data_IF_163556436037
#
_entry.id   IF_163556436037
#
_cell.length_a   1.000
_cell.length_b   1.000
_cell.length_c   1.000
_cell.angle_alpha   90.00
_cell.angle_beta   90.00
_cell.angle_gamma   90.00
#
_symmetry.space_group_name_H-M   'P 1'
#
loop_
_entity.id
_entity.type
_entity.pdbx_description
1 polymer ?
#
# COMPACT_ATOMS: atom_id res chain seq x y z
N UNK A 1 -50.88 43.33 62.18
CA UNK A 1 -50.47 41.69 61.52
C UNK A 1 -50.06 42.57 59.98
N UNK A 2 -49.08 42.37 60.08
CA UNK A 2 -48.39 42.62 58.19
C UNK A 2 -48.04 40.97 58.01
N UNK A 3 -48.27 41.14 56.67
CA UNK A 3 -47.83 40.43 55.67
C UNK A 3 -47.06 40.02 55.06
N UNK A 4 -46.20 38.98 54.48
CA UNK A 4 -44.76 39.48 54.15
C UNK A 4 -44.86 38.95 52.47
N UNK A 5 -44.13 39.42 51.66
CA UNK A 5 -44.27 39.84 50.01
C UNK A 5 -44.08 38.04 49.67
N UNK A 6 -44.28 38.65 48.59
CA UNK A 6 -44.48 37.52 47.34
C UNK A 6 -43.35 37.56 46.29
N UNK A 7 -42.42 37.16 46.41
CA UNK A 7 -41.08 36.90 45.60
C UNK A 7 -41.65 36.69 44.15
N UNK A 8 -41.13 37.36 43.39
CA UNK A 8 -41.78 37.17 42.32
C UNK A 8 -40.95 36.41 41.06
N UNK A 9 -41.08 35.40 40.18
CA UNK A 9 -40.41 34.18 39.47
C UNK A 9 -38.99 35.20 38.56
N UNK A 10 -37.93 33.90 38.89
CA UNK A 10 -36.77 33.91 38.41
C UNK A 10 -36.66 34.62 37.03
N UNK A 11 -36.86 35.54 36.34
CA UNK A 11 -36.36 35.72 34.73
C UNK A 11 -35.65 35.17 34.36
N UNK A 12 -36.00 34.01 33.07
CA UNK A 12 -35.47 33.42 32.09
C UNK A 12 -34.72 34.55 31.31
N UNK A 13 -33.35 34.69 31.56
CA UNK A 13 -32.62 35.61 30.83
C UNK A 13 -32.68 35.19 28.87
N UNK A 14 -33.34 35.16 28.12
CA UNK A 14 -32.96 35.24 26.86
C UNK A 14 -31.70 35.41 26.42
N UNK A 15 -30.70 34.72 25.55
CA UNK A 15 -29.20 34.78 25.24
C UNK A 15 -29.33 35.96 24.53
N UNK A 16 -28.89 36.88 24.85
CA UNK A 16 -28.31 38.11 24.30
C UNK A 16 -27.91 37.89 22.55
N UNK A 17 -28.54 38.53 21.94
CA UNK A 17 -28.54 37.98 20.41
C UNK A 17 -27.47 37.96 19.82
N UNK A 18 -26.20 38.94 20.50
CA UNK A 18 -24.54 38.48 20.77
C UNK A 18 -24.11 37.06 20.86
N UNK A 19 -24.45 36.78 22.00
CA UNK A 19 -24.20 35.44 22.10
C UNK A 19 -25.01 34.22 21.25
N UNK A 20 -26.21 34.27 20.68
CA UNK A 20 -26.52 33.71 20.15
C UNK A 20 -26.23 34.02 18.41
N UNK A 21 -25.61 34.33 18.12
CA UNK A 21 -24.73 34.99 16.66
C UNK A 21 -23.57 34.32 16.94
N UNK A 22 -22.53 34.50 18.33
CA UNK A 22 -21.41 33.76 18.39
C UNK A 22 -21.21 32.50 18.22
N UNK A 23 -22.64 32.00 19.04
CA UNK A 23 -23.28 29.82 18.86
C UNK A 23 -23.68 29.68 17.50
N UNK A 24 -24.03 30.18 16.66
CA UNK A 24 -24.62 30.45 15.49
C UNK A 24 -23.45 30.35 14.34
N UNK A 25 -21.81 30.86 14.50
CA UNK A 25 -21.28 31.26 13.99
C UNK A 25 -20.26 30.21 14.30
N UNK A 26 -19.98 29.44 15.74
CA UNK A 26 -19.30 28.63 16.43
C UNK A 26 -19.70 27.37 15.94
N UNK A 27 -21.33 27.31 15.62
CA UNK A 27 -22.37 25.83 15.25
C UNK A 27 -22.00 25.88 13.81
N UNK A 28 -22.17 27.20 12.91
CA UNK A 28 -21.80 26.83 11.58
C UNK A 28 -20.09 26.76 10.85
N UNK A 29 -19.34 27.07 12.06
CA UNK A 29 -17.85 25.98 11.48
C UNK A 29 -17.02 25.08 12.42
N UNK A 30 -18.19 24.75 13.28
CA UNK A 30 -18.06 22.95 13.30
C UNK A 30 -18.42 22.46 12.75
N UNK A 31 -19.81 22.65 11.99
CA UNK A 31 -20.32 21.50 10.93
C UNK A 31 -19.60 22.07 9.91
N UNK A 32 -19.21 23.15 9.10
CA UNK A 32 -18.31 23.53 7.97
C UNK A 32 -16.79 22.17 8.76
N UNK A 33 -16.17 21.99 9.75
CA UNK A 33 -15.40 21.40 9.95
C UNK A 33 -15.41 20.14 9.92
N UNK A 34 -16.54 19.29 10.65
CA UNK A 34 -17.24 17.80 10.59
C UNK A 34 -17.25 17.91 9.24
N UNK A 35 -17.83 18.42 8.48
CA UNK A 35 -17.80 17.83 6.92
C UNK A 35 -16.95 17.52 6.05
N UNK A 36 -15.84 18.72 6.49
CA UNK A 36 -14.49 18.69 5.49
C UNK A 36 -13.83 17.23 6.02
N UNK A 37 -14.06 17.16 7.69
CA UNK A 37 -13.51 16.09 8.26
C UNK A 37 -13.69 14.39 7.33
N UNK A 38 -15.10 14.47 7.42
CA UNK A 38 -16.08 13.55 6.70
C UNK A 38 -15.55 13.15 4.83
N UNK A 39 -15.14 14.55 4.51
CA UNK A 39 -14.87 13.88 3.05
C UNK A 39 -13.40 14.06 2.96
N UNK A 40 -12.54 13.43 3.86
CA UNK A 40 -11.18 13.22 3.77
C UNK A 40 -10.62 11.72 4.03
N UNK A 41 -9.91 11.32 3.41
CA UNK A 41 -9.84 10.40 2.40
C UNK A 41 -8.54 9.22 2.88
N UNK A 42 -8.50 7.94 3.94
CA UNK A 42 -7.13 7.71 3.80
C UNK A 42 -7.39 6.35 4.49
N UNK A 43 -5.80 5.34 4.96
CA UNK A 43 -6.20 4.34 5.59
C UNK A 43 -6.79 4.01 6.82
N UNK A 44 -7.27 4.83 7.22
CA UNK A 44 -7.81 5.35 8.89
C UNK A 44 -9.11 5.13 8.77
N UNK A 45 -9.86 5.24 7.51
CA UNK A 45 -11.63 5.22 6.92
C UNK A 45 -11.73 4.47 5.95
N UNK A 46 -11.29 3.68 5.59
CA UNK A 46 -10.97 2.71 4.53
C UNK A 46 -11.66 1.54 4.79
N UNK A 47 -11.67 1.64 5.49
CA UNK A 47 -12.18 -0.11 6.50
C UNK A 47 -11.33 -1.62 5.96
N UNK A 48 -10.31 -1.43 6.21
CA UNK A 48 -8.92 -1.98 6.47
C UNK A 48 -8.83 -3.05 5.86
N UNK A 49 -9.60 -3.14 7.61
CA UNK A 49 -9.89 -4.65 7.93
C UNK A 49 -11.34 -5.08 8.81
N UNK A 50 -11.79 -5.92 8.33
CA UNK A 50 -13.09 -6.03 9.07
C UNK A 50 -13.27 -6.67 10.81
N UNK A 51 -13.67 -5.81 11.32
CA UNK A 51 -13.71 -6.08 12.64
C UNK A 51 -13.30 -5.91 14.01
N UNK A 52 -13.20 -5.43 15.61
CA UNK A 52 -12.67 -4.72 16.21
C UNK A 52 -11.27 -6.05 16.65
N UNK A 53 -11.16 -6.74 16.74
CA UNK A 53 -10.14 -8.60 17.69
C UNK A 53 -9.53 -9.07 16.39
N UNK A 54 -8.73 -8.60 15.45
CA UNK A 54 -7.73 -9.22 15.30
C UNK A 54 -6.63 -9.29 16.50
N UNK A 55 -6.30 -10.73 16.65
CA UNK A 55 -4.96 -10.81 17.78
C UNK A 55 -3.96 -10.52 17.44
N UNK A 56 -3.85 -9.73 18.86
CA UNK A 56 -1.98 -8.74 18.51
C UNK A 56 -1.24 -9.24 18.19
N UNK A 57 -0.98 -10.33 17.90
CA UNK A 57 0.39 -11.47 17.09
C UNK A 57 -0.01 -11.44 15.74
N UNK A 58 -1.15 -11.61 14.95
CA UNK A 58 -1.32 -11.42 14.32
C UNK A 58 -0.84 -10.07 13.55
N UNK A 59 -1.13 -8.79 13.86
CA UNK A 59 -0.73 -7.09 13.40
C UNK A 59 0.80 -7.85 13.60
N UNK A 60 1.75 -7.95 14.45
CA UNK A 60 2.69 -7.86 14.58
C UNK A 60 3.55 -8.61 13.66
N UNK A 61 3.01 -10.16 12.65
CA UNK A 61 3.81 -10.26 12.05
C UNK A 61 3.44 -10.03 10.37
N UNK A 62 1.96 -9.26 10.32
CA UNK A 62 1.87 -8.41 9.12
C UNK A 62 2.70 -7.10 9.14
N UNK A 63 3.08 -6.52 10.34
CA UNK A 63 3.63 -5.26 10.42
C UNK A 63 4.99 -5.89 9.72
N UNK A 64 5.84 -6.49 10.51
CA UNK A 64 7.30 -7.22 10.21
C UNK A 64 7.21 -8.07 8.88
N UNK A 65 6.63 -8.33 7.88
CA UNK A 65 6.05 -8.62 6.72
C UNK A 65 6.12 -7.41 5.90
N UNK A 66 5.28 -6.20 6.21
CA UNK A 66 5.32 -5.34 5.56
C UNK A 66 6.78 -4.42 5.41
N UNK A 67 7.37 -4.83 6.50
CA UNK A 67 8.91 -3.87 6.89
C UNK A 67 9.79 -4.66 6.06
N UNK A 68 9.65 -5.80 5.90
CA UNK A 68 10.69 -6.39 4.98
C UNK A 68 10.10 -6.30 3.25
N UNK A 69 9.37 -6.18 2.47
CA UNK A 69 8.68 -6.06 1.76
C UNK A 69 9.25 -4.29 1.57
N UNK A 70 9.20 -3.76 2.53
CA UNK A 70 9.59 -1.99 2.11
C UNK A 70 11.40 -2.22 1.76
N UNK A 71 11.87 -2.98 1.75
CA UNK A 71 13.20 -3.16 1.61
C UNK A 71 13.34 -3.07 -0.47
N UNK A 72 12.03 -4.12 -0.63
CA UNK A 72 12.13 -4.10 -2.31
C UNK A 72 10.84 -3.59 -2.32
N UNK A 73 10.38 -2.34 -2.49
CA UNK A 73 9.04 -2.00 -2.91
C UNK A 73 9.94 -1.17 -4.07
N UNK A 74 8.90 -1.89 -5.36
CA UNK A 74 9.19 -2.07 -6.73
C UNK A 74 8.92 -0.51 -7.24
N UNK A 75 8.29 0.60 -6.33
CA UNK A 75 8.35 2.00 -6.92
C UNK A 75 8.30 2.80 -5.91
N UNK A 76 8.27 4.27 -6.12
CA UNK A 76 7.93 5.45 -5.13
C UNK A 76 6.48 5.06 -4.28
N UNK A 77 5.71 5.19 -5.50
CA UNK A 77 4.04 4.61 -5.06
C UNK A 77 3.80 3.90 -4.21
N UNK A 78 4.64 2.50 -4.49
CA UNK A 78 4.47 1.12 -3.54
C UNK A 78 5.24 2.14 -2.20
N UNK A 79 6.12 2.55 -2.21
CA UNK A 79 6.82 2.74 -0.67
C UNK A 79 5.54 3.63 0.08
N UNK A 80 5.06 5.03 -1.00
CA UNK A 80 3.70 5.23 -0.07
C UNK A 80 2.60 4.42 0.71
N UNK A 81 2.28 3.53 -0.33
CA UNK A 81 1.48 2.76 0.18
C UNK A 81 1.77 1.68 1.00
N UNK A 82 3.13 1.31 1.70
CA UNK A 82 3.55 0.84 2.07
C UNK A 82 3.59 1.22 3.64
N UNK A 83 4.44 2.93 3.42
CA UNK A 83 3.61 3.51 4.86
C UNK A 83 2.97 4.08 5.10
N UNK A 84 1.62 4.12 4.42
CA UNK A 84 0.35 4.28 4.78
C UNK A 84 0.12 3.39 5.54
N UNK A 85 0.08 2.11 4.86
CA UNK A 85 -0.59 0.78 5.81
C UNK A 85 -0.09 0.44 7.09
N UNK A 86 1.78 0.81 7.19
CA UNK A 86 2.59 0.52 8.71
C UNK A 86 1.92 1.93 9.37
N UNK A 87 1.85 3.12 9.23
CA UNK A 87 1.43 4.58 9.83
C UNK A 87 -0.06 3.86 10.58
N UNK A 88 -1.00 3.38 9.44
CA UNK A 88 -2.79 2.59 10.28
C UNK A 88 -2.22 1.19 11.44
N UNK A 89 -1.43 0.46 10.56
CA UNK A 89 -1.57 -0.54 11.71
C UNK A 89 -0.52 -0.51 13.27
N UNK A 90 0.62 0.55 13.00
CA UNK A 90 0.77 1.10 14.07
C UNK A 90 0.25 1.99 15.28
N UNK A 91 -1.07 2.97 14.31
CA UNK A 91 -1.95 3.26 15.13
C UNK A 91 -3.17 2.17 15.84
N UNK A 92 -3.46 1.40 15.25
CA UNK A 92 -4.11 0.36 15.70
C UNK A 92 -3.65 -0.63 17.02
N UNK A 93 -2.28 -0.43 17.05
CA UNK A 93 -1.38 -1.13 17.85
C UNK A 93 -1.73 -0.21 19.17
N UNK A 94 -1.59 1.11 18.87
CA UNK A 94 -1.61 2.18 19.77
C UNK A 94 0.34 2.71 20.24
N UNK A 95 1.11 2.48 18.78
CA UNK A 95 1.79 3.21 18.64
C UNK A 95 1.72 4.49 18.00
N UNK A 96 1.54 5.14 18.27
CA UNK A 96 0.87 6.27 17.82
C UNK A 96 2.94 7.12 17.07
N UNK A 97 3.75 7.10 17.94
CA UNK A 97 4.92 7.51 17.88
C UNK A 97 5.21 7.23 16.55
N UNK A 98 5.70 5.93 16.23
CA UNK A 98 5.79 4.89 15.12
C UNK A 98 4.60 4.87 13.84
N UNK A 99 3.50 5.18 14.31
CA UNK A 99 2.50 5.64 13.01
C UNK A 99 2.90 6.87 12.24
N UNK A 100 3.79 8.03 13.42
CA UNK A 100 3.94 9.31 12.77
C UNK A 100 4.99 9.30 11.84
N UNK A 101 6.07 8.53 12.54
CA UNK A 101 7.04 8.55 11.89
C UNK A 101 6.91 7.99 10.18
N UNK A 102 6.16 7.03 9.93
CA UNK A 102 5.65 6.59 9.07
C UNK A 102 4.87 7.32 8.06
N UNK A 103 4.54 8.25 8.22
CA UNK A 103 3.83 9.20 7.92
C UNK A 103 4.77 10.53 7.67
N UNK A 104 5.78 10.98 8.20
CA UNK A 104 7.05 11.22 7.78
C UNK A 104 7.71 11.02 6.72
N UNK A 105 8.30 9.17 6.76
CA UNK A 105 8.62 8.52 5.46
C UNK A 105 7.74 8.99 4.21
N UNK A 106 6.08 8.96 4.87
CA UNK A 106 5.77 8.98 3.35
C UNK A 106 5.80 10.53 2.59
N UNK A 107 6.06 11.66 3.51
CA UNK A 107 6.46 12.90 3.26
C UNK A 107 7.57 13.03 2.56
N UNK A 108 8.51 12.25 3.09
CA UNK A 108 9.98 12.31 2.45
C UNK A 108 10.08 12.02 1.09
N UNK A 109 9.50 11.13 0.78
CA UNK A 109 9.12 10.03 -0.48
C UNK A 109 8.32 11.05 -1.57
N UNK A 110 7.26 12.06 -1.52
CA UNK A 110 6.59 12.54 -1.89
C UNK A 110 7.54 13.85 -2.24
N UNK A 111 8.29 14.71 -1.25
CA UNK A 111 9.86 15.57 -1.54
C UNK A 111 10.62 15.45 -2.23
N UNK A 112 10.98 13.73 -2.54
CA UNK A 112 12.43 13.48 -3.46
C UNK A 112 11.92 13.41 -4.81
N UNK A 113 11.00 13.11 -5.32
CA UNK A 113 9.99 13.04 -6.44
C UNK A 113 10.45 14.03 -7.49
N UNK A 114 11.13 14.74 -7.43
CA UNK A 114 11.54 15.52 -8.77
C UNK A 114 13.10 14.80 -8.92
N UNK A 115 13.81 13.86 -8.09
CA UNK A 115 14.59 13.51 -8.59
C UNK A 115 14.86 11.93 -8.83
N UNK A 116 13.40 11.33 -9.06
CA UNK A 116 12.97 9.90 -9.69
C UNK A 116 12.33 9.76 -11.02
N UNK A 117 13.69 8.81 -11.47
CA UNK A 117 13.35 8.58 -13.21
C UNK A 117 12.06 7.95 -13.47
N UNK A 118 12.29 6.76 -14.56
CA UNK A 118 10.90 5.85 -15.06
C UNK A 118 10.31 5.26 -13.77
N UNK A 119 10.50 5.23 -12.92
CA UNK A 119 10.00 4.48 -11.90
C UNK A 119 8.82 5.47 -10.93
N UNK A 120 9.05 6.44 -11.14
CA UNK A 120 8.57 7.16 -10.57
C UNK A 120 6.97 7.63 -11.31
N UNK A 121 6.38 7.31 -12.54
CA UNK A 121 5.62 7.74 -13.36
C UNK A 121 4.48 7.71 -12.81
N UNK A 122 3.84 6.76 -11.60
CA UNK A 122 2.62 6.56 -11.24
C UNK A 122 2.30 7.33 -10.36
N UNK A 123 3.32 7.33 -9.17
CA UNK A 123 3.70 8.50 -8.05
C UNK A 123 3.60 10.19 -8.61
N UNK A 124 4.47 10.42 -9.61
CA UNK A 124 4.05 11.60 -10.14
C UNK A 124 2.61 12.03 -10.26
N UNK A 125 1.97 10.96 -11.32
CA UNK A 125 0.30 11.32 -11.80
C UNK A 125 -0.56 11.26 -10.73
N UNK A 126 0.15 10.34 -9.46
CA UNK A 126 -0.93 10.76 -8.15
C UNK A 126 -0.23 11.11 -7.10
N UNK A 127 0.54 12.50 -7.77
CA UNK A 127 1.10 13.01 -6.41
C UNK A 127 0.09 13.68 -5.50
N UNK A 128 -1.38 14.69 -5.88
CA UNK A 128 -2.10 15.25 -5.22
C UNK A 128 -3.15 14.44 -4.38
N UNK A 129 -3.18 12.95 -4.98
CA UNK A 129 -3.96 11.97 -4.41
C UNK A 129 -3.08 11.89 -3.29
N UNK A 130 -2.08 10.90 -3.51
CA UNK A 130 -0.71 11.04 -2.60
C UNK A 130 -0.82 11.80 -1.26
N UNK A 131 -0.47 13.31 -1.55
CA UNK A 131 -1.07 14.40 -0.40
C UNK A 131 -1.65 14.27 -0.11
N UNK A 132 -2.63 14.46 -0.53
CA UNK A 132 -4.48 14.08 0.43
C UNK A 132 -4.42 12.76 1.11
N UNK A 133 -4.08 11.88 0.84
CA UNK A 133 -4.16 10.58 1.58
C UNK A 133 -3.06 10.93 2.95
N UNK A 134 -2.06 11.49 2.79
CA UNK A 134 -1.56 11.90 3.78
C UNK A 134 -1.60 13.44 4.59
N UNK A 135 -1.97 14.26 3.76
CA UNK A 135 -3.12 15.03 4.70
C UNK A 135 -4.19 14.87 6.03
N UNK A 136 -5.12 13.71 4.91
CA UNK A 136 -6.26 13.18 5.76
C UNK A 136 -5.35 12.36 6.89
N UNK A 137 -4.72 11.28 6.55
CA UNK A 137 -4.02 10.59 7.59
C UNK A 137 -3.43 11.15 8.71
N UNK A 138 -3.11 12.69 8.83
CA UNK A 138 -2.44 12.96 9.54
C UNK A 138 -3.87 13.68 10.65
N UNK A 139 -4.38 14.14 9.77
CA UNK A 139 -6.11 14.76 10.58
C UNK A 139 -6.87 13.83 11.03
N UNK A 140 -6.85 12.50 10.94
CA UNK A 140 -7.57 11.16 11.54
C UNK A 140 -6.86 10.48 12.49
N UNK A 141 -5.31 11.17 12.91
CA UNK A 141 -4.50 9.83 13.29
C UNK A 141 -4.47 11.38 15.02
N UNK A 142 -4.37 12.94 14.85
CA UNK A 142 -4.58 13.57 15.38
C UNK A 142 -5.49 14.10 16.24
N UNK A 143 -6.61 13.92 15.20
CA UNK A 143 -8.15 13.96 15.86
C UNK A 143 -8.19 12.95 16.71
N UNK A 144 -7.71 12.20 17.43
CA UNK A 144 -8.46 10.82 18.58
C UNK A 144 -8.21 11.74 19.48
N UNK A 145 -7.30 12.78 19.76
CA UNK A 145 -6.52 13.45 20.52
C UNK A 145 -6.69 14.93 20.98
N UNK A 146 -7.61 15.42 19.62
CA UNK A 146 -7.38 16.66 19.62
C UNK A 146 -8.72 16.88 19.07
N UNK A 147 -9.84 18.20 19.49
CA UNK A 147 -11.06 18.48 19.26
C UNK A 147 -10.90 18.94 17.50
N UNK A 148 -11.79 18.90 16.46
CA UNK A 148 -11.92 19.34 15.28
C UNK A 148 -11.37 21.31 15.09
N UNK A 149 -12.41 21.84 16.16
CA UNK A 149 -12.30 23.09 16.52
C UNK A 149 -10.29 23.75 16.35
N UNK A 150 -9.71 22.93 17.06
CA UNK A 150 -8.47 23.43 16.78
C UNK A 150 -7.30 23.25 15.94
N UNK A 151 -7.92 22.16 14.90
CA UNK A 151 -7.33 21.03 13.75
C UNK A 151 -7.76 22.16 12.99
N UNK A 152 -8.37 23.29 12.50
CA UNK A 152 -8.18 24.16 11.71
C UNK A 152 -7.82 24.85 10.31
N UNK A 153 -7.09 25.32 10.56
CA UNK A 153 -5.66 25.26 10.01
C UNK A 153 -5.30 24.26 8.93
N UNK A 154 -5.21 23.25 9.61
CA UNK A 154 -4.55 21.44 9.74
C UNK A 154 -5.62 21.22 8.22
N UNK A 155 -6.78 20.94 8.35
CA UNK A 155 -8.12 20.87 7.55
C UNK A 155 -8.34 21.66 6.70
N UNK A 156 -7.86 23.13 6.98
CA UNK A 156 -8.09 24.12 5.69
C UNK A 156 -7.51 23.36 4.71
N UNK A 157 -6.42 22.99 4.80
CA UNK A 157 -5.31 22.97 3.84
C UNK A 157 -5.51 21.29 3.01
N UNK A 158 -5.89 20.67 3.94
CA UNK A 158 -6.40 19.41 3.10
C UNK A 158 -7.52 19.42 1.42
N UNK A 159 -7.43 19.38 0.22
CA UNK A 159 -8.48 19.31 -0.76
C UNK A 159 -8.94 18.20 -0.29
N UNK A 160 -10.84 18.88 -0.18
CA UNK A 160 -11.71 17.49 -0.05
C UNK A 160 -11.87 16.58 -1.34
N UNK A 161 -11.94 15.46 -0.88
CA UNK A 161 -12.58 14.74 -2.50
C UNK A 161 -12.97 15.03 -3.25
N UNK A 162 -14.16 15.63 -2.86
CA UNK A 162 -15.31 16.25 -4.17
C UNK A 162 -14.84 17.45 -4.97
N UNK A 163 -13.45 18.38 -4.81
CA UNK A 163 -12.85 19.13 -5.59
C UNK A 163 -11.63 18.53 -6.12
N UNK A 164 -11.27 17.38 -5.92
CA UNK A 164 -10.21 16.60 -6.81
C UNK A 164 -11.13 16.27 -8.21
N UNK A 165 -9.40 16.66 -9.32
CA UNK A 165 -9.95 16.03 -10.45
C UNK A 165 -10.57 14.88 -10.57
N UNK A 166 -10.64 14.15 -11.55
CA UNK A 166 -11.40 12.67 -11.97
C UNK A 166 -9.94 11.85 -12.14
N UNK A 167 -8.59 12.54 -12.56
CA UNK A 167 -7.55 11.61 -12.53
C UNK A 167 -6.70 12.22 -11.04
N UNK A 168 -6.94 12.34 -10.24
CA UNK A 168 -6.69 12.74 -8.69
C UNK A 168 -7.97 11.67 -8.11
N UNK A 169 -8.95 11.81 -8.53
CA UNK A 169 -9.89 10.65 -7.24
C UNK A 169 -9.66 9.33 -8.31
N UNK A 170 -8.99 9.19 -9.10
CA UNK A 170 -8.88 7.77 -10.02
C UNK A 170 -7.67 7.55 -9.10
N UNK A 171 -6.65 7.96 -9.13
CA UNK A 171 -5.19 7.92 -8.04
C UNK A 171 -5.62 7.52 -6.35
N UNK A 172 -6.43 8.49 -6.37
CA UNK A 172 -6.78 8.10 -4.93
C UNK A 172 -7.37 6.82 -4.64
N UNK A 173 -8.33 6.67 -5.72
CA UNK A 173 -8.78 5.32 -5.12
C UNK A 173 -7.96 3.80 -6.03
N UNK A 174 -6.98 4.34 -6.56
CA UNK A 174 -6.32 3.67 -6.71
C UNK A 174 -4.95 3.02 -5.55
N UNK A 175 -4.94 4.14 -5.05
CA UNK A 175 -3.96 4.18 -3.57
C UNK A 175 -5.13 3.26 -2.61
N UNK A 176 -6.24 3.27 -2.31
CA UNK A 176 -7.30 2.44 -1.68
C UNK A 176 -6.92 1.17 -1.90
N UNK A 177 -7.10 0.98 -3.41
CA UNK A 177 -6.67 -0.11 -3.90
C UNK A 177 -5.99 -1.23 -3.65
N UNK A 178 -4.88 -0.12 -3.62
CA UNK A 178 -3.13 -0.79 -3.30
C UNK A 178 -2.87 -1.04 -2.24
N UNK A 179 -3.41 -0.20 -0.77
CA UNK A 179 -3.32 -0.51 0.35
C UNK A 179 -4.16 -1.82 0.83
N UNK A 180 -5.70 -1.43 0.58
CA UNK A 180 -6.13 -3.07 0.81
C UNK A 180 -5.58 -4.46 0.30
N UNK A 181 -4.68 -4.20 -1.06
CA UNK A 181 -4.29 -5.23 -1.67
C UNK A 181 -3.10 -5.71 -0.78
N UNK A 182 -2.31 -4.67 -0.39
CA UNK A 182 -1.26 -5.07 0.78
C UNK A 182 -1.42 -5.46 1.99
N UNK A 183 -2.82 -5.34 2.60
CA UNK A 183 -3.61 -5.79 3.72
C UNK A 183 -4.31 -6.98 3.60
N UNK A 184 -4.07 -7.71 2.69
CA UNK A 184 -5.23 -8.68 2.14
C UNK A 184 -4.65 -10.20 2.64
N UNK A 185 -4.80 -10.07 3.94
CA UNK A 185 -4.63 -11.38 4.98
C UNK A 185 -5.91 -12.38 4.42
N UNK A 186 -6.75 -11.43 4.27
CA UNK A 186 -8.26 -12.12 4.55
C UNK A 186 -9.25 -12.21 3.50
N UNK A 187 -8.72 -13.37 3.00
CA UNK A 187 -10.35 -14.13 2.17
C UNK A 187 -11.00 -13.20 0.88
N UNK A 188 -12.15 -13.90 0.39
CA UNK A 188 -12.98 -13.27 -0.53
C UNK A 188 -13.87 -12.18 -0.45
N UNK A 189 -13.77 -11.30 1.29
CA UNK A 189 -14.81 -9.91 0.95
C UNK A 189 -13.77 -8.87 0.85
N UNK A 190 -12.45 -9.15 1.05
CA UNK A 190 -11.58 -7.93 1.10
C UNK A 190 -10.81 -7.66 -0.37
N UNK A 191 -10.64 -9.04 -1.20
CA UNK A 191 -10.54 -8.52 -2.51
C UNK A 191 -11.97 -8.31 -3.64
N UNK A 192 -12.75 -8.53 -2.37
CA UNK A 192 -14.41 -7.56 -3.20
C UNK A 192 -14.01 -6.15 -2.85
N UNK A 193 -13.37 -5.63 -1.80
CA UNK A 193 -13.33 -4.26 -1.80
C UNK A 193 -12.34 -3.67 -2.31
N UNK A 194 -11.36 -4.37 -2.24
CA UNK A 194 -10.27 -4.33 -3.62
C UNK A 194 -10.51 -4.13 -4.56
N UNK A 195 -10.50 -4.55 -5.46
CA UNK A 195 -11.46 -5.12 -7.02
C UNK A 195 -12.46 -3.92 -6.98
N UNK A 196 -13.34 -3.44 -6.11
CA UNK A 196 -13.98 -2.42 -6.01
C UNK A 196 -13.83 -1.45 -6.25
N UNK A 197 -12.48 -0.49 -5.36
CA UNK A 197 -11.92 0.40 -5.25
C UNK A 197 -11.17 0.62 -6.51
N UNK A 198 -10.54 -0.55 -7.24
CA UNK A 198 -9.94 -0.27 -8.36
C UNK A 198 -10.51 -0.22 -9.63
N UNK A 199 -11.92 -0.63 -9.74
CA UNK A 199 -13.14 -0.35 -10.59
C UNK A 199 -13.47 1.30 -10.23
N UNK A 200 -13.62 1.50 -9.44
CA UNK A 200 -13.66 3.27 -9.39
C UNK A 200 -12.56 3.98 -10.17
N UNK A 201 -11.60 3.78 -9.53
CA UNK A 201 -10.43 3.94 -10.25
C UNK A 201 -10.38 4.22 -12.26
N UNK A 202 -10.27 2.71 -11.88
CA UNK A 202 -10.33 2.43 -13.62
C UNK A 202 -11.59 3.10 -14.55
N UNK A 203 -12.87 3.19 -14.04
CA UNK A 203 -13.65 4.29 -14.44
C UNK A 203 -13.59 5.21 -14.63
N UNK A 204 -12.76 6.40 -13.45
CA UNK A 204 -12.14 7.59 -13.93
C UNK A 204 -10.77 7.28 -14.99
N UNK A 205 -9.91 6.58 -14.58
CA UNK A 205 -8.89 6.81 -15.99
C UNK A 205 -8.63 5.28 -15.78
N UNK A 206 -9.31 5.50 -17.21
CA UNK A 206 -9.08 3.72 -17.90
C UNK A 206 -7.88 3.35 -18.46
N UNK A 207 -7.02 4.12 -18.83
CA UNK A 207 -5.90 3.70 -19.34
C UNK A 207 -4.72 3.46 -18.51
N UNK A 208 -4.42 3.57 -17.50
CA UNK A 208 -3.64 2.91 -16.15
C UNK A 208 -3.30 1.39 -15.97
N UNK A 209 -2.19 0.93 -16.20
CA UNK A 209 -1.79 -0.82 -16.24
C UNK A 209 -2.41 -1.09 -14.46
N UNK A 210 -1.72 0.17 -13.57
CA UNK A 210 -2.22 -0.42 -12.00
C UNK A 210 -3.23 -0.43 -11.66
N UNK A 211 -4.39 -0.24 -12.18
CA UNK A 211 -5.75 -0.04 -11.87
C UNK A 211 -6.24 -1.88 -12.43
N UNK A 212 -5.66 -1.91 -13.53
CA UNK A 212 -6.04 -3.37 -14.56
C UNK A 212 -5.58 -4.50 -13.82
N UNK A 213 -4.29 -4.48 -13.18
CA UNK A 213 -3.37 -5.49 -12.22
C UNK A 213 -4.00 -5.68 -11.08
N UNK A 214 -4.61 -4.72 -10.50
CA UNK A 214 -5.46 -5.01 -8.93
C UNK A 214 -6.56 -5.97 -9.34
N UNK A 215 -7.18 -5.61 -10.78
CA UNK A 215 -8.58 -6.13 -10.45
C UNK A 215 -7.68 -7.86 -11.68
N UNK A 216 -6.99 -8.45 -11.44
CA UNK A 216 -6.30 -9.49 -11.90
C UNK A 216 -6.42 -9.41 -13.31
N UNK A 217 -6.70 -8.08 -14.08
CA UNK A 217 -6.96 -8.15 -15.94
C UNK A 217 -5.47 -7.76 -16.39
N UNK A 218 -5.50 -8.58 -17.46
CA UNK A 218 -4.23 -8.39 -18.59
C UNK A 218 -4.31 -6.94 -18.98
N UNK A 219 -3.35 -5.69 -18.64
CA UNK A 219 -2.75 -5.22 -19.75
C UNK A 219 -3.57 -5.53 -21.31
N UNK A 220 -3.26 -6.62 -21.51
CA UNK A 220 -3.06 -7.38 -22.81
C UNK A 220 -4.68 -6.54 -23.85
N UNK A 221 -5.10 -5.64 -24.23
CA UNK A 221 -6.15 -5.68 -24.99
C UNK A 221 -6.49 -4.31 -25.42
N UNK A 222 -5.52 -2.70 -24.95
CA UNK A 222 -5.49 -1.36 -25.86
C UNK A 222 -4.30 -0.69 -25.19
N UNK A 223 -3.28 0.04 -25.85
CA UNK A 223 -2.34 1.18 -25.18
C UNK A 223 -1.20 -0.01 -24.10
N UNK A 224 -0.10 -0.05 -25.19
CA UNK A 224 1.35 -0.11 -24.91
C UNK A 224 1.73 -0.07 -23.27
N UNK A 225 1.97 -1.51 -23.01
CA UNK A 225 3.03 -1.33 -22.13
C UNK A 225 4.50 -0.34 -22.66
N UNK A 226 4.52 0.22 -23.05
CA UNK A 226 5.52 1.44 -23.93
C UNK A 226 5.09 2.60 -23.19
N UNK A 227 6.37 3.11 -22.55
CA UNK A 227 6.33 4.90 -22.16
C UNK A 227 6.15 4.92 -20.76
N UNK A 228 5.51 5.63 -20.37
CA UNK A 228 5.31 5.69 -18.56
C UNK A 228 4.44 4.93 -17.66
N UNK A 229 3.61 4.30 -18.82
CA UNK A 229 2.62 3.25 -18.05
C UNK A 229 3.13 1.77 -17.72
N UNK A 230 4.14 1.78 -18.13
CA UNK A 230 4.92 0.16 -17.71
C UNK A 230 5.81 0.92 -16.49
N UNK A 231 5.26 -0.26 -15.20
CA UNK A 231 6.16 0.62 -13.87
C UNK A 231 6.95 -1.46 -13.62
N UNK A 232 7.91 -1.16 -12.68
CA UNK A 232 8.38 -1.89 -12.20
C UNK A 232 7.25 -3.72 -11.87
N UNK A 233 6.45 -2.97 -11.55
CA UNK A 233 5.43 -3.46 -10.58
C UNK A 233 4.12 -4.60 -11.89
N UNK A 234 4.17 -3.79 -12.70
CA UNK A 234 3.02 -3.92 -14.20
C UNK A 234 4.42 -5.38 -14.99
N UNK A 235 5.66 -4.83 -15.14
CA UNK A 235 6.32 -5.63 -15.96
C UNK A 235 6.27 -7.17 -15.21
N UNK A 236 6.71 -7.18 -14.05
CA UNK A 236 7.47 -8.04 -13.43
C UNK A 236 6.28 -8.95 -13.26
N UNK A 237 5.02 -8.50 -13.07
CA UNK A 237 3.40 -9.31 -12.36
C UNK A 237 3.05 -9.85 -14.40
N UNK A 238 3.20 -9.40 -15.07
CA UNK A 238 3.19 -9.59 -16.64
C UNK A 238 4.00 -11.11 -16.82
N UNK A 239 4.77 -10.72 -16.74
CA UNK A 239 6.17 -12.25 -16.69
C UNK A 239 5.58 -12.85 -15.96
N UNK A 240 5.69 -12.76 -14.91
CA UNK A 240 4.79 -13.54 -14.00
C UNK A 240 3.68 -14.90 -14.50
N UNK A 241 2.68 -14.07 -14.91
CA UNK A 241 1.71 -14.44 -15.89
C UNK A 241 1.83 -15.52 -16.95
N UNK A 242 3.26 -14.79 -18.14
CA UNK A 242 3.19 -15.20 -19.14
C UNK A 242 3.81 -16.73 -18.32
N UNK A 243 4.33 -16.85 -17.58
CA UNK A 243 5.61 -17.99 -17.01
C UNK A 243 4.36 -19.17 -16.65
N UNK A 244 3.59 -18.54 -15.95
CA UNK A 244 2.24 -19.35 -15.51
C UNK A 244 1.70 -20.09 -16.63
N UNK A 245 1.16 -18.67 -17.44
CA UNK A 245 0.62 -19.74 -19.09
C UNK A 245 1.39 -20.14 -19.77
N UNK A 246 2.53 -20.54 -19.49
CA UNK A 246 4.14 -21.65 -20.63
C UNK A 246 4.62 -20.09 -21.56
N UNK A 247 3.54 -19.31 -21.58
CA UNK A 247 4.59 -18.29 -22.67
C UNK A 247 5.99 -17.94 -22.45
N UNK A 248 6.56 -19.03 -22.51
CA UNK A 248 7.69 -18.46 -21.75
C UNK A 248 9.07 -17.42 -22.49
N UNK A 249 8.71 -17.48 -23.86
CA UNK A 249 9.57 -16.12 -24.35
C UNK A 249 8.96 -15.03 -24.17
N UNK A 250 7.80 -14.72 -24.24
CA UNK A 250 7.33 -13.40 -23.89
C UNK A 250 7.55 -12.94 -22.16
N UNK A 251 7.56 -13.57 -21.37
CA UNK A 251 8.25 -13.81 -20.41
C UNK A 251 9.54 -13.75 -20.04
N UNK A 252 10.43 -13.95 -20.67
CA UNK A 252 11.65 -13.55 -20.84
C UNK A 252 12.06 -12.36 -21.78
N UNK A 253 11.64 -11.66 -22.55
CA UNK A 253 11.15 -10.35 -23.39
C UNK A 253 11.05 -9.44 -22.14
N UNK A 254 10.08 -9.91 -21.59
CA UNK A 254 9.43 -8.60 -20.39
C UNK A 254 10.84 -8.45 -19.12
N UNK A 255 11.00 -9.67 -18.89
CA UNK A 255 12.20 -10.02 -17.70
C UNK A 255 13.43 -8.69 -18.28
N UNK A 256 14.42 -9.47 -19.51
CA UNK A 256 14.77 -8.26 -20.08
C UNK A 256 14.63 -6.69 -19.74
N UNK A 257 13.89 -6.54 -20.84
CA UNK A 257 13.19 -5.24 -20.68
C UNK A 257 13.10 -4.49 -19.24
N UNK A 258 12.64 -5.40 -18.40
CA UNK A 258 12.75 -4.49 -16.63
C UNK A 258 13.89 -4.12 -16.16
N UNK A 259 14.94 -5.74 -16.45
CA UNK A 259 16.46 -5.44 -15.93
C UNK A 259 17.05 -4.18 -16.65
N UNK A 260 17.02 -3.96 -18.17
CA UNK A 260 17.20 -2.67 -19.27
C UNK A 260 16.81 -1.72 -18.12
N UNK A 261 15.85 -1.26 -17.88
CA UNK A 261 14.84 -0.24 -17.59
C UNK A 261 15.08 0.29 -16.50
N UNK A 262 15.16 -0.63 -15.13
CA UNK A 262 15.53 -0.94 -14.18
C UNK A 262 16.87 -2.03 -13.57
N UNK A 263 17.65 -1.49 -14.04
CA UNK A 263 18.97 -2.30 -12.84
C UNK A 263 19.51 -1.97 -11.81
N UNK A 264 18.91 -0.76 -10.98
CA UNK A 264 19.08 -0.36 -9.81
C UNK A 264 17.93 -1.18 -8.91
N UNK A 265 16.86 -1.33 -8.71
CA UNK A 265 15.37 -1.77 -8.17
C UNK A 265 15.67 -3.27 -8.02
N UNK A 266 15.69 -3.08 -6.34
CA UNK A 266 16.02 -4.85 -5.90
C UNK A 266 14.62 -5.05 -6.31
N UNK A 267 13.71 -4.98 -6.64
CA UNK A 267 12.40 -5.71 -6.64
C UNK A 267 12.19 -6.95 -7.84
N UNK A 268 12.83 -5.81 -8.84
CA UNK A 268 12.80 -6.36 -10.30
C UNK A 268 14.29 -7.37 -10.34
N UNK A 269 15.32 -7.09 -9.24
CA UNK A 269 16.70 -8.06 -9.14
C UNK A 269 16.26 -9.42 -8.74
N UNK A 270 15.40 -9.44 -7.28
CA UNK A 270 15.13 -10.16 -7.15
C UNK A 270 13.97 -11.27 -7.37
N UNK A 271 13.15 -10.85 -8.33
CA UNK A 271 11.40 -11.12 -9.24
C UNK A 271 12.47 -12.20 -10.60
N UNK A 272 13.17 -11.15 -10.82
CA UNK A 272 13.74 -11.82 -12.34
C UNK A 272 15.22 -13.03 -11.33
N UNK A 273 15.72 -12.80 -10.69
CA UNK A 273 16.41 -14.15 -9.94
C UNK A 273 15.61 -15.32 -9.73
N UNK A 274 14.67 -15.08 -9.19
CA UNK A 274 13.64 -15.95 -9.21
C UNK A 274 12.85 -16.58 -10.18
N UNK A 275 11.91 -15.83 -11.03
CA UNK A 275 11.85 -16.32 -12.10
C UNK A 275 12.48 -17.28 -13.19
N UNK A 276 13.84 -16.63 -13.28
CA UNK A 276 14.82 -17.50 -14.17
C UNK A 276 15.22 -19.18 -13.85
N UNK A 277 14.96 -19.20 -12.18
CA UNK A 277 15.04 -20.39 -11.29
C UNK A 277 13.76 -21.63 -12.49
N UNK A 278 12.85 -20.72 -12.60
CA UNK A 278 11.59 -21.71 -12.50
C UNK A 278 11.05 -21.86 -14.14
N UNK A 279 12.29 -20.88 -15.04
CA UNK A 279 11.46 -21.36 -17.11
C UNK A 279 12.18 -22.39 -17.21
N UNK A 280 11.40 -23.17 -17.73
CA UNK A 280 11.86 -24.35 -18.60
C UNK A 280 13.55 -24.23 -19.71
N UNK A 281 13.81 -25.42 -19.76
CA UNK A 281 15.29 -26.03 -20.56
C UNK A 281 14.53 -25.45 -22.08
N UNK A 282 15.64 -25.37 -22.85
CA UNK A 282 16.84 -25.93 -22.81
C UNK A 282 18.52 -24.91 -22.86
N UNK A 283 17.91 -23.81 -21.79
CA UNK A 283 19.28 -23.34 -21.37
C UNK A 283 19.25 -22.72 -20.05
N UNK A 284 19.03 -24.24 -19.18
CA UNK A 284 19.15 -23.71 -17.94
C UNK A 284 20.40 -22.91 -17.46
N UNK A 285 21.44 -23.65 -17.84
CA UNK A 285 22.85 -23.01 -17.44
C UNK A 285 22.94 -21.30 -17.69
N UNK A 286 22.37 -20.76 -18.69
CA UNK A 286 22.74 -19.43 -18.73
C UNK A 286 21.16 -18.84 -17.54
N UNK A 287 20.33 -19.04 -17.91
CA UNK A 287 19.29 -18.69 -17.12
C UNK A 287 19.65 -19.06 -15.61
N UNK A 288 20.26 -20.16 -15.67
CA UNK A 288 20.83 -19.95 -13.22
C UNK A 288 21.62 -18.99 -13.59
N UNK A 289 22.64 -18.56 -14.51
CA UNK A 289 23.69 -17.07 -14.65
C UNK A 289 23.22 -15.94 -14.40
N UNK A 290 22.12 -15.74 -15.18
CA UNK A 290 21.48 -14.47 -14.68
C UNK A 290 20.96 -14.81 -13.67
N UNK A 291 20.05 -15.50 -12.76
CA UNK A 291 19.84 -15.85 -11.30
C UNK A 291 20.68 -15.62 -10.86
N UNK A 292 21.58 -16.35 -10.77
CA UNK A 292 22.74 -15.93 -9.83
C UNK A 292 23.47 -14.37 -9.17
N UNK A 293 23.36 -13.83 -10.66
CA UNK A 293 24.00 -12.49 -11.10
C UNK A 293 22.75 -11.37 -10.38
N UNK A 294 21.42 -11.23 -10.49
CA UNK A 294 20.45 -10.69 -10.09
C UNK A 294 20.46 -11.17 -8.70
N UNK A 295 20.35 -12.44 -8.16
CA UNK A 295 20.16 -12.50 -7.26
C UNK A 295 21.42 -11.98 -5.96
N UNK A 296 22.57 -11.83 -6.51
CA UNK A 296 23.66 -11.06 -5.94
C UNK A 296 23.45 -9.50 -6.03
N UNK A 297 22.48 -8.95 -6.88
CA UNK A 297 22.63 -7.76 -7.07
C UNK A 297 21.35 -7.07 -6.43
N UNK A 298 20.25 -8.07 -5.94
CA UNK A 298 19.43 -7.92 -4.84
C UNK A 298 19.75 -7.88 -3.78
N UNK A 299 20.49 -8.77 -3.49
CA UNK A 299 21.43 -8.77 -1.80
C UNK A 299 21.92 -7.64 -1.46
N UNK A 300 22.77 -6.85 -2.71
CA UNK A 300 23.39 -5.85 -2.66
C UNK A 300 22.51 -4.10 -2.47
N UNK A 301 21.55 -4.36 -2.90
CA UNK A 301 20.09 -3.69 -2.89
C UNK A 301 19.46 -3.43 -1.70
N UNK A 302 19.29 -4.61 -1.65
CA UNK A 302 18.80 -5.03 0.14
C UNK A 302 19.08 -6.04 0.74
N UNK A 303 20.07 -5.77 1.56
CA UNK A 303 21.39 -6.84 2.24
C UNK A 303 20.03 -7.16 3.64
N UNK A 304 19.44 -6.46 4.17
CA UNK A 304 18.21 -6.99 5.12
C UNK A 304 17.32 -7.43 4.75
N UNK A 305 16.43 -7.82 3.61
CA UNK A 305 15.70 -8.44 3.98
C UNK A 305 15.53 -9.86 3.27
N UNK A 306 14.51 -10.60 4.10
CA UNK A 306 14.70 -11.67 4.36
C UNK A 306 14.32 -12.90 2.58
N UNK A 307 13.08 -11.91 2.09
CA UNK A 307 13.03 -12.36 0.74
C UNK A 307 14.49 -12.87 -0.05
N UNK A 308 15.42 -11.62 0.01
CA UNK A 308 16.54 -11.71 -0.85
C UNK A 308 17.17 -12.45 -0.68
N UNK A 309 17.25 -13.18 0.63
CA UNK A 309 17.90 -13.94 0.85
C UNK A 309 17.24 -15.59 0.78
N UNK A 310 16.14 -15.28 0.55
CA UNK A 310 15.31 -16.86 0.58
C UNK A 310 15.19 -16.97 -0.60
N UNK A 311 15.49 -16.31 -1.73
CA UNK A 311 15.53 -16.27 -3.36
C UNK A 311 17.10 -16.70 -3.37
N UNK A 312 17.61 -16.13 -2.78
CA UNK A 312 19.82 -16.27 -2.76
C UNK A 312 19.23 -17.50 -2.71
N UNK A 313 19.07 -18.12 -1.42
CA UNK A 313 19.15 -19.62 -1.14
C UNK A 313 18.71 -20.60 -2.09
N UNK A 314 17.39 -19.90 -2.53
CA UNK A 314 16.75 -20.89 -4.23
C UNK A 314 17.59 -20.93 -4.92
N UNK A 315 18.46 -20.09 -5.29
CA UNK A 315 19.22 -19.93 -6.60
C UNK A 315 20.53 -20.47 -6.06
N UNK A 316 21.21 -20.04 -5.12
CA UNK A 316 22.34 -20.96 -4.42
C UNK A 316 21.79 -21.80 -3.44
N UNK A 317 21.61 -23.19 -3.45
CA UNK A 317 21.44 -24.43 -2.01
C UNK A 317 22.52 -23.79 -0.66
N UNK A 318 23.76 -23.18 -1.20
CA UNK A 318 25.07 -23.66 -0.15
C UNK A 318 24.76 -21.74 0.64
N UNK A 319 23.96 -20.72 0.10
CA UNK A 319 24.08 -19.47 0.66
C UNK A 319 23.36 -19.30 2.21
N UNK A 320 23.88 -19.21 3.42
CA UNK A 320 23.58 -19.06 4.28
C UNK A 320 23.53 -17.66 5.15
N UNK A 321 22.54 -17.25 5.66
CA UNK A 321 22.35 -15.57 6.21
C UNK A 321 21.44 -15.72 7.35
N UNK A 322 22.02 -15.06 8.43
CA UNK A 322 21.26 -14.55 9.94
C UNK A 322 20.26 -14.43 9.56
N UNK A 323 19.68 -13.68 8.71
CA UNK A 323 18.31 -12.95 8.11
C UNK A 323 17.55 -13.84 7.87
N UNK A 324 17.65 -15.28 7.24
CA UNK A 324 16.85 -16.48 7.59
C UNK A 324 16.28 -16.59 8.55
N UNK A 325 17.37 -16.65 9.21
CA UNK A 325 16.43 -17.26 10.80
C UNK A 325 15.68 -16.04 11.35
N UNK A 326 15.31 -15.21 10.75
CA UNK A 326 14.13 -14.54 11.12
C UNK A 326 12.79 -14.51 10.54
N UNK A 327 12.95 -15.60 9.38
CA UNK A 327 12.00 -15.86 8.67
C UNK A 327 10.53 -16.67 9.15
N UNK A 328 10.93 -17.24 10.15
CA UNK A 328 9.99 -17.68 10.98
C UNK A 328 9.21 -16.90 11.48
N UNK A 329 9.71 -15.36 12.37
CA UNK A 329 9.14 -14.76 13.07
C UNK A 329 8.60 -13.61 11.87
N UNK A 330 8.83 -13.75 10.63
CA UNK A 330 8.11 -12.35 9.84
C UNK A 330 7.36 -13.24 9.21
N UNK A 331 7.78 -14.81 8.29
CA UNK A 331 6.50 -15.37 7.63
C UNK A 331 6.01 -16.27 8.12
N UNK A 332 6.46 -16.95 9.35
CA UNK A 332 5.85 -18.15 9.96
C UNK A 332 6.47 -19.37 9.49
N UNK A 333 7.29 -19.35 8.61
CA UNK A 333 8.07 -20.50 8.07
C UNK A 333 9.91 -20.25 8.16
N UNK A 334 10.24 -21.10 8.55
CA UNK A 334 11.65 -21.12 8.76
C UNK A 334 12.30 -21.15 7.45
N UNK A 335 13.81 -21.36 7.17
CA UNK A 335 13.80 -20.28 6.07
C UNK A 335 13.83 -21.81 5.06
N UNK A 336 14.33 -22.76 5.18
CA UNK A 336 14.21 -23.76 4.28
C UNK A 336 13.27 -24.35 4.56
N UNK A 337 12.04 -24.15 5.27
CA UNK A 337 10.41 -24.30 4.72
C UNK A 337 9.62 -23.26 3.49
N UNK A 338 10.25 -21.95 3.41
CA UNK A 338 9.83 -20.76 2.66
C UNK A 338 11.09 -21.07 1.39
N UNK A 339 11.95 -21.45 1.50
CA UNK A 339 12.26 -21.98 0.22
C UNK A 339 12.07 -22.83 -0.54
N UNK A 340 11.42 -24.46 0.03
CA UNK A 340 10.60 -25.22 -0.58
C UNK A 340 9.14 -24.39 -0.99
N UNK A 341 8.51 -23.76 -0.10
CA UNK A 341 7.42 -22.84 -0.93
C UNK A 341 7.87 -22.25 -1.96
N UNK A 342 8.92 -21.31 -1.82
CA UNK A 342 9.39 -20.55 -3.43
C UNK A 342 9.72 -21.77 -4.73
N UNK A 343 10.32 -23.12 -4.17
CA UNK A 343 10.10 -24.22 -5.46
C UNK A 343 9.38 -24.67 -5.88
N UNK A 344 7.86 -25.00 -5.23
CA UNK A 344 6.70 -25.33 -5.57
C UNK A 344 5.21 -24.60 -5.58
N UNK A 345 5.51 -23.00 -5.45
CA UNK A 345 4.03 -22.23 -5.82
C UNK A 345 5.25 -20.93 -6.77
N UNK A 346 4.47 -20.56 -7.46
CA UNK A 346 5.07 -19.44 -8.07
C UNK A 346 4.81 -17.71 -7.62
N UNK A 347 5.95 -17.91 -6.96
CA UNK A 347 6.57 -16.15 -6.30
C UNK A 347 5.72 -14.88 -7.36
N UNK A 348 5.06 -14.68 -6.91
CA UNK A 348 4.30 -13.56 -7.05
C UNK A 348 4.62 -12.59 -5.45
N UNK A 349 4.46 -11.29 -5.41
CA UNK A 349 4.92 -10.41 -3.83
C UNK A 349 3.41 -11.05 -3.39
N UNK A 350 2.84 -10.92 -4.15
CA UNK A 350 1.05 -11.13 -3.69
C UNK A 350 0.91 -12.34 -3.14
N UNK A 351 1.52 -13.72 -3.27
CA UNK A 351 1.59 -14.83 -2.80
C UNK A 351 2.11 -15.03 -1.12
N UNK A 352 3.18 -14.03 -0.66
CA UNK A 352 3.78 -13.45 0.75
C UNK A 352 2.89 -12.57 1.55
N UNK A 353 2.46 -11.34 0.17
CA UNK A 353 1.95 -10.18 1.20
C UNK A 353 0.35 -10.70 1.27
N UNK A 354 -0.46 -11.59 0.74
CA UNK A 354 -1.47 -12.38 1.82
C UNK A 354 -1.53 -13.35 2.45
N UNK A 355 -0.01 -13.34 2.96
CA UNK A 355 0.06 -14.58 3.55
C UNK A 355 0.08 -15.83 2.92
N UNK A 356 0.79 -16.85 2.77
CA UNK A 356 0.68 -17.88 2.10
C UNK A 356 -0.87 -18.77 3.08
N UNK A 357 -1.91 -17.96 2.75
CA UNK A 357 -3.19 -18.84 3.28
C UNK A 357 -3.44 -20.17 2.41
N UNK A 358 -3.29 -21.08 3.52
CA UNK A 358 -3.50 -22.20 2.87
C UNK A 358 -5.11 -22.28 2.34
N UNK A 359 -5.08 -23.18 1.48
CA UNK A 359 -6.20 -23.56 0.75
C UNK A 359 -6.53 -22.86 -0.70
N UNK A 360 -5.68 -22.21 -1.46
CA UNK A 360 -6.14 -22.23 -2.99
C UNK A 360 -5.95 -24.18 -3.49
N UNK A 361 -6.96 -24.66 -3.01
CA UNK A 361 -7.09 -25.82 -4.57
C UNK A 361 -6.99 -25.14 -5.53
N UNK A 362 -6.40 -25.54 -6.27
CA UNK A 362 -6.31 -24.93 -7.65
C UNK A 362 -7.32 -26.10 -8.36
N UNK A 363 -8.31 -25.06 -9.33
CA UNK A 363 -8.93 -25.50 -10.05
C UNK A 363 -8.08 -25.35 -11.28
N UNK A 364 -7.53 -26.93 -11.24
CA UNK A 364 -7.17 -27.23 -12.44
C UNK A 364 -8.41 -26.51 -13.46
N UNK A 365 -7.60 -26.05 -14.22
CA UNK A 365 -8.41 -25.13 -15.85
C UNK A 365 -8.03 -26.52 -16.70
#
# INVERSE_FOLDING_TARGET
MAAPDVAGPAGTEEPSTATAMATARAAGDKAFLEQLYRELESPFVWGLLPGQRADSSRWDSHIRRLLDVLHVADSPWTKVVLHLNLSWLFFKRGDSRTSRAHLVDVDVVLGTLPWCEREAGLLRRGEEAARHALGAAWAHLVHVSTPLAVMQAELQDIAPVRKLAPEQRAALYGLQASCLYFLCIQGEKMGKKMVSAARKASSLQPGEAEWLLLMGKRPDAAASLEGDAMTPHSAVYTATRHVYCGEVLAARVLLRRALDLWPGNAFVQLNVAYLYTWLPEPQHQQQLAIADRCSIQALRLAPNCVLVHAVRRLVRPEHNSPYLARSSKIYGMNGDEMVAKLRGSCFVLEGIMCGFISGHKEKKV
#
